data_IF_719513013120
#
_entry.id   IF_719513013120
#
_cell.length_a   1.000
_cell.length_b   1.000
_cell.length_c   1.000
_cell.angle_alpha   90.00
_cell.angle_beta   90.00
_cell.angle_gamma   90.00
#
_symmetry.space_group_name_H-M   'P 1'
#
loop_
_entity.id
_entity.type
_entity.pdbx_description
1 polymer ?
#
# COMPACT_ATOMS: atom_id res chain seq x y z
N UNK A 1 53.08 -25.58 15.59
CA UNK A 1 51.86 -25.72 14.93
C UNK A 1 50.57 -25.05 15.89
N UNK A 2 50.98 -24.71 16.96
CA UNK A 2 49.71 -24.26 18.16
C UNK A 2 48.91 -22.82 17.86
N UNK A 3 49.49 -21.61 17.06
CA UNK A 3 49.40 -20.66 17.28
C UNK A 3 48.55 -20.17 16.25
N UNK A 4 47.83 -21.24 15.16
CA UNK A 4 46.92 -20.66 14.30
C UNK A 4 45.84 -21.25 14.91
N UNK A 5 45.38 -22.54 15.96
CA UNK A 5 44.11 -22.67 16.00
C UNK A 5 43.56 -21.64 16.89
N UNK A 6 44.20 -20.65 18.42
CA UNK A 6 43.85 -19.81 19.23
C UNK A 6 43.73 -18.56 18.39
N UNK A 7 43.90 -18.00 16.99
CA UNK A 7 43.51 -17.53 16.53
C UNK A 7 42.34 -17.47 15.79
N UNK A 8 41.76 -18.45 15.16
CA UNK A 8 40.85 -18.82 14.63
C UNK A 8 39.22 -19.31 15.76
N UNK A 9 39.94 -19.66 17.21
CA UNK A 9 39.07 -19.33 17.86
C UNK A 9 38.66 -17.99 18.83
N UNK A 10 39.70 -17.08 18.62
CA UNK A 10 39.59 -15.83 18.68
C UNK A 10 38.51 -14.94 17.51
N UNK A 11 38.82 -15.58 16.76
CA UNK A 11 37.95 -14.86 15.17
C UNK A 11 36.46 -15.43 15.80
N UNK A 12 36.22 -16.78 16.02
CA UNK A 12 35.02 -17.47 15.97
C UNK A 12 34.14 -16.39 17.21
N UNK A 13 35.08 -16.48 18.38
CA UNK A 13 34.47 -15.90 19.34
C UNK A 13 33.84 -14.86 19.03
N UNK A 14 34.72 -13.77 18.36
CA UNK A 14 34.27 -12.15 18.25
C UNK A 14 33.22 -12.19 17.05
N UNK A 15 33.16 -13.43 15.86
CA UNK A 15 32.29 -13.19 15.45
C UNK A 15 30.84 -14.03 15.75
N UNK A 16 31.22 -14.73 16.57
CA UNK A 16 29.55 -15.08 17.38
C UNK A 16 29.09 -13.85 18.35
N UNK A 17 30.27 -13.09 18.92
CA UNK A 17 29.81 -12.04 19.66
C UNK A 17 28.73 -11.07 18.99
N UNK A 18 29.59 -10.48 17.80
CA UNK A 18 29.11 -9.92 16.48
C UNK A 18 27.89 -10.75 16.21
N UNK A 19 27.39 -11.47 15.88
CA UNK A 19 26.22 -11.94 15.59
C UNK A 19 25.28 -12.27 16.41
N UNK A 20 25.55 -12.22 17.89
CA UNK A 20 24.93 -11.99 19.10
C UNK A 20 24.27 -10.74 19.32
N UNK A 21 24.95 -9.64 18.52
CA UNK A 21 24.88 -8.25 18.78
C UNK A 21 23.97 -7.71 17.86
N UNK A 22 23.96 -8.48 16.63
CA UNK A 22 23.83 -8.22 15.44
C UNK A 22 22.30 -8.50 15.30
N UNK A 23 21.70 -9.67 15.87
CA UNK A 23 20.44 -10.31 16.21
C UNK A 23 20.03 -9.68 17.52
N UNK A 24 20.38 -9.04 18.08
CA UNK A 24 19.76 -8.03 19.57
C UNK A 24 19.15 -6.86 18.93
N UNK A 25 20.05 -6.36 18.14
CA UNK A 25 19.59 -4.84 17.31
C UNK A 25 18.32 -5.32 15.96
N UNK A 26 18.47 -6.36 15.61
CA UNK A 26 17.54 -6.82 14.90
C UNK A 26 15.94 -7.14 15.37
N UNK A 27 16.25 -7.75 16.62
CA UNK A 27 15.18 -8.04 17.60
C UNK A 27 14.45 -6.86 17.87
N UNK A 28 15.00 -6.13 17.96
CA UNK A 28 14.65 -4.53 18.21
C UNK A 28 14.21 -4.19 17.22
N UNK A 29 15.37 -3.52 16.43
CA UNK A 29 14.51 -3.36 15.37
C UNK A 29 13.34 -3.48 14.19
N UNK A 30 13.21 -4.91 14.12
CA UNK A 30 12.03 -5.66 14.07
C UNK A 30 10.72 -5.34 14.73
N UNK A 31 10.25 -5.05 15.79
CA UNK A 31 9.57 -5.16 16.72
C UNK A 31 9.56 -3.49 16.90
N UNK A 32 10.18 -2.57 16.39
CA UNK A 32 9.91 -1.22 16.34
C UNK A 32 8.95 -0.42 15.31
N UNK A 33 9.66 -1.41 14.05
CA UNK A 33 9.46 -1.08 12.80
C UNK A 33 8.56 -1.79 12.74
N UNK A 34 8.23 -3.16 12.84
CA UNK A 34 6.62 -4.24 12.40
C UNK A 34 5.68 -3.22 13.48
N UNK A 35 5.48 -2.36 14.52
CA UNK A 35 4.72 -1.76 15.56
C UNK A 35 4.46 -0.79 15.05
N UNK A 36 5.17 0.54 14.23
CA UNK A 36 5.14 1.24 13.27
C UNK A 36 4.59 1.57 11.92
N UNK A 37 4.58 0.36 11.16
CA UNK A 37 3.89 -0.35 10.08
C UNK A 37 2.63 -0.40 10.63
N UNK A 38 2.91 -1.38 11.20
CA UNK A 38 0.78 -1.75 11.89
C UNK A 38 0.12 -0.66 12.54
N UNK A 39 0.72 0.41 12.96
CA UNK A 39 0.37 1.67 13.44
C UNK A 39 -0.03 2.97 12.09
N UNK A 40 0.85 2.81 10.99
CA UNK A 40 0.46 3.51 10.29
C UNK A 40 -0.25 2.84 9.57
N UNK A 41 -0.33 0.93 9.39
CA UNK A 41 -1.61 0.52 8.13
C UNK A 41 -3.35 0.90 9.29
N UNK A 42 -3.21 0.62 10.65
CA UNK A 42 -4.13 0.66 11.60
C UNK A 42 -4.99 2.11 11.33
N UNK A 43 -4.18 3.25 11.76
CA UNK A 43 -4.43 4.68 11.12
C UNK A 43 -5.11 5.24 9.84
N UNK A 44 -4.04 4.44 8.79
CA UNK A 44 -4.93 4.45 7.01
C UNK A 44 -6.06 3.56 7.35
N UNK A 45 -6.58 2.36 7.57
CA UNK A 45 -7.84 1.43 7.27
C UNK A 45 -8.79 2.40 7.91
N UNK A 46 -8.47 3.07 9.15
CA UNK A 46 -9.66 3.96 9.93
C UNK A 46 -9.57 5.16 9.13
N UNK A 47 -8.98 6.00 8.29
CA UNK A 47 -9.20 7.07 7.87
C UNK A 47 -9.89 6.32 6.27
N UNK A 48 -9.52 5.13 5.62
CA UNK A 48 -9.89 4.94 4.69
C UNK A 48 -11.22 4.33 4.95
N UNK A 49 -11.68 3.76 5.99
CA UNK A 49 -13.17 3.14 6.53
C UNK A 49 -13.75 4.87 6.47
N UNK A 50 -13.55 5.86 7.04
CA UNK A 50 -14.51 7.26 7.14
C UNK A 50 -14.65 7.53 5.57
N UNK A 51 -13.12 7.34 4.80
CA UNK A 51 -13.88 8.56 3.49
C UNK A 51 -14.75 7.13 2.82
N UNK A 52 -14.64 6.00 2.93
CA UNK A 52 -15.68 5.01 2.38
C UNK A 52 -16.86 5.16 2.49
N UNK A 53 -17.04 5.58 4.11
CA UNK A 53 -18.32 5.46 4.84
C UNK A 53 -19.24 6.79 4.00
N UNK A 54 -18.13 8.01 4.26
CA UNK A 54 -18.89 9.33 3.51
C UNK A 54 -18.87 9.45 1.97
N UNK A 55 -18.41 8.46 1.35
CA UNK A 55 -18.79 8.45 -0.13
C UNK A 55 -20.13 7.69 -0.20
N UNK A 56 -20.00 6.58 -0.07
CA UNK A 56 -21.11 6.02 -0.30
C UNK A 56 -22.08 6.29 0.18
N UNK A 57 -22.20 7.51 1.66
CA UNK A 57 -23.28 8.18 1.85
C UNK A 57 -23.23 9.43 0.40
N UNK A 58 -22.86 9.96 0.46
CA UNK A 58 -22.78 10.96 -0.99
C UNK A 58 -23.41 10.31 -2.06
N UNK A 59 -22.85 9.17 -2.13
CA UNK A 59 -23.48 8.48 -3.54
C UNK A 59 -25.03 8.53 -3.79
N UNK A 60 -25.64 7.82 -2.70
CA UNK A 60 -26.76 7.30 -1.99
C UNK A 60 -27.60 8.93 -2.30
N UNK A 61 -27.02 9.83 -1.33
CA UNK A 61 -27.75 11.30 -1.35
C UNK A 61 -27.90 11.83 -2.87
N UNK A 62 -26.82 11.82 -3.70
CA UNK A 62 -26.89 12.55 -5.30
C UNK A 62 -27.69 11.20 -5.75
N UNK A 63 -27.89 9.83 -5.62
CA UNK A 63 -29.01 9.55 -6.42
C UNK A 63 -30.37 9.35 -5.66
N UNK A 64 -30.39 9.76 -4.66
CA UNK A 64 -31.94 10.57 -4.23
C UNK A 64 -32.18 12.01 -4.36
N UNK A 65 -31.60 12.79 -4.40
CA UNK A 65 -31.68 13.90 -5.24
C UNK A 65 -31.85 14.00 -6.44
N UNK A 66 -30.79 13.63 -7.75
CA UNK A 66 -31.02 13.25 -8.84
C UNK A 66 -32.67 12.31 -8.89
N UNK A 67 -32.69 11.38 -8.53
CA UNK A 67 -34.31 10.75 -8.22
C UNK A 67 -35.54 11.64 -7.94
N UNK A 68 -35.13 12.52 -7.20
CA UNK A 68 -36.18 13.52 -6.74
C UNK A 68 -36.50 14.78 -7.90
N UNK A 69 -35.55 15.00 -8.75
CA UNK A 69 -35.68 16.01 -10.10
C UNK A 69 -36.11 15.20 -11.06
N UNK A 70 -36.13 13.85 -11.20
CA UNK A 70 -36.87 13.05 -12.01
C UNK A 70 -37.76 12.36 -11.82
N UNK A 71 -38.11 12.77 -10.51
CA UNK A 71 -39.82 12.18 -10.83
C UNK A 71 -40.22 10.85 -9.68
N UNK A 72 -38.85 9.71 -9.78
CA UNK A 72 -38.67 8.84 -8.98
C UNK A 72 -37.76 8.17 -9.08
N UNK A 73 -37.76 7.53 -7.61
CA UNK A 73 -36.14 7.67 -7.33
C UNK A 73 -35.14 6.65 -7.98
N UNK A 74 -35.95 5.14 -8.31
CA UNK A 74 -35.28 4.17 -8.79
C UNK A 74 -34.45 5.14 -10.13
N UNK A 75 -34.78 6.15 -10.80
CA UNK A 75 -33.96 6.76 -12.09
C UNK A 75 -33.29 7.61 -11.34
N UNK A 76 -33.10 7.95 -10.43
CA UNK A 76 -31.63 8.66 -9.79
C UNK A 76 -30.29 7.59 -9.90
N UNK A 77 -31.31 6.17 -9.32
CA UNK A 77 -30.12 5.23 -9.16
C UNK A 77 -29.71 4.38 -10.41
N UNK A 78 -30.44 4.96 -11.16
CA UNK A 78 -30.22 3.98 -12.86
C UNK A 78 -29.07 5.47 -13.19
N UNK A 79 -28.90 6.99 -13.39
CA UNK A 79 -28.22 7.79 -14.02
C UNK A 79 -26.97 7.74 -13.19
N UNK A 80 -26.61 7.40 -12.15
CA UNK A 80 -25.55 7.26 -10.93
C UNK A 80 -24.43 5.77 -12.01
N UNK A 81 -25.78 4.58 -11.98
CA UNK A 81 -25.34 3.53 -12.58
C UNK A 81 -24.63 3.79 -13.92
N UNK A 82 -25.37 4.35 -14.48
CA UNK A 82 -24.78 4.72 -15.90
C UNK A 82 -23.80 5.70 -15.98
N UNK A 83 -23.69 6.74 -15.01
CA UNK A 83 -22.43 7.06 -14.88
C UNK A 83 -21.18 6.74 -14.22
N UNK A 84 -21.08 5.73 -13.79
CA UNK A 84 -20.11 4.53 -13.13
C UNK A 84 -20.16 3.84 -14.26
N UNK A 85 -20.94 3.08 -14.97
CA UNK A 85 -20.52 2.32 -16.44
C UNK A 85 -19.62 3.39 -17.33
N UNK A 86 -20.17 4.44 -17.75
CA UNK A 86 -19.17 5.30 -18.24
C UNK A 86 -17.84 5.76 -17.61
N UNK A 87 -17.52 5.57 -16.44
CA UNK A 87 -16.39 5.91 -16.00
C UNK A 87 -15.45 4.60 -16.07
N UNK A 88 -16.09 3.38 -15.70
CA UNK A 88 -15.18 2.65 -16.17
C UNK A 88 -14.83 1.92 -17.39
N UNK A 89 -15.63 2.03 -18.48
CA UNK A 89 -15.76 2.35 -19.65
C UNK A 89 -14.35 3.16 -20.14
N UNK A 90 -14.26 4.75 -19.83
CA UNK A 90 -13.61 5.22 -19.57
C UNK A 90 -12.01 4.72 -19.57
N UNK A 91 -11.78 4.16 -17.89
CA UNK A 91 -10.81 3.75 -17.52
C UNK A 91 -10.18 2.73 -17.99
N UNK A 92 -11.38 2.01 -18.76
CA UNK A 92 -10.55 0.84 -19.10
C UNK A 92 -9.69 1.17 -20.73
N UNK A 93 -10.15 2.20 -21.17
CA UNK A 93 -9.76 2.79 -22.57
C UNK A 93 -8.74 3.51 -22.30
N UNK A 94 -8.56 4.28 -21.23
CA UNK A 94 -7.48 4.90 -20.96
C UNK A 94 -6.51 4.13 -20.13
N UNK A 95 -7.03 2.82 -19.75
CA UNK A 95 -5.95 2.10 -19.45
C UNK A 95 -4.62 1.72 -19.76
N UNK A 96 -4.24 1.89 -21.05
CA UNK A 96 -3.36 1.91 -21.83
C UNK A 96 -2.47 3.36 -21.75
N UNK A 97 -3.06 4.39 -21.29
CA UNK A 97 -1.98 6.18 -21.44
C UNK A 97 -2.04 5.81 -19.76
N UNK A 98 -2.94 5.81 -19.41
CA UNK A 98 -2.90 6.33 -17.79
C UNK A 98 -2.03 4.91 -16.45
N UNK A 99 -2.27 3.79 -16.83
CA UNK A 99 -1.51 2.46 -16.24
C UNK A 99 -0.36 2.02 -16.84
N UNK A 100 -0.22 1.81 -17.93
CA UNK A 100 0.78 1.38 -18.53
C UNK A 100 2.18 2.07 -18.46
N UNK A 101 2.01 3.60 -18.59
CA UNK A 101 3.21 4.28 -18.67
C UNK A 101 3.69 4.32 -17.56
N UNK A 102 2.47 4.93 -16.37
CA UNK A 102 3.57 5.52 -14.94
C UNK A 102 4.02 4.31 -13.90
N UNK A 103 3.22 2.98 -14.44
CA UNK A 103 3.60 1.70 -13.82
C UNK A 103 5.24 1.25 -14.64
N UNK A 104 5.33 1.18 -15.74
CA UNK A 104 6.37 0.69 -16.57
C UNK A 104 7.52 1.85 -16.48
N UNK A 105 7.31 3.12 -16.17
CA UNK A 105 8.49 3.97 -15.75
C UNK A 105 9.09 3.45 -14.40
N UNK A 106 7.75 3.30 -13.44
CA UNK A 106 8.02 3.47 -12.33
C UNK A 106 9.24 1.74 -12.16
N UNK A 107 8.91 0.95 -12.30
CA UNK A 107 9.91 -0.59 -12.92
C UNK A 107 11.16 -0.23 -13.21
N UNK A 108 10.98 0.72 -14.32
CA UNK A 108 12.17 0.53 -15.16
C UNK A 108 13.62 2.04 -14.25
N UNK A 109 13.10 2.85 -13.80
CA UNK A 109 13.44 3.64 -12.77
C UNK A 109 13.93 3.19 -11.36
N UNK A 110 13.36 2.17 -10.46
CA UNK A 110 13.71 0.90 -9.89
C UNK A 110 14.95 0.21 -10.48
N UNK A 111 15.10 -0.35 -11.91
CA UNK A 111 16.39 -1.73 -12.16
C UNK A 111 17.45 -0.63 -12.78
N UNK A 112 17.49 0.72 -13.56
CA UNK A 112 18.13 2.08 -13.92
C UNK A 112 19.49 2.35 -12.88
N UNK A 113 18.76 2.20 -11.81
CA UNK A 113 19.31 2.70 -9.91
C UNK A 113 20.60 1.92 -9.81
N UNK A 114 20.97 0.89 -10.19
CA UNK A 114 21.61 -0.90 -9.81
C UNK A 114 22.85 -0.74 -10.88
N UNK A 115 23.41 0.52 -11.28
CA UNK A 115 24.51 0.68 -12.01
C UNK A 115 25.24 2.11 -11.21
#
# INVERSE_FOLDING_TARGET
>A
MESNASTIEKLAEKAETYAKTTFELYKYSVVDKSADIFSKLAARLVITLIILMFFLMATIGLALWAGELLGKEYYGFFAIAAGYLVLALLLYVFRKHFIKKPVSNFIIGCTLKED
#
